data_IF_113100484674
#
_entry.id   IF_113100484674
#
_cell.length_a   1.000
_cell.length_b   1.000
_cell.length_c   1.000
_cell.angle_alpha   90.00
_cell.angle_beta   90.00
_cell.angle_gamma   90.00
#
_symmetry.space_group_name_H-M   'P 1'
#
loop_
_entity.id
_entity.type
_entity.pdbx_description
1 polymer ?
#
# COMPACT_ATOMS: atom_id res chain seq x y z
N UNK A 1 -6.66 60.32 34.89
CA UNK A 1 -7.24 59.00 35.28
C UNK A 1 -7.87 58.86 36.94
N UNK A 2 -9.22 58.22 36.66
CA UNK A 2 -9.47 58.04 38.11
C UNK A 2 -9.05 56.81 38.71
N UNK A 3 -9.38 56.17 39.90
CA UNK A 3 -9.33 55.09 40.23
C UNK A 3 -9.99 53.86 40.02
N UNK A 4 -10.60 54.03 39.61
CA UNK A 4 -12.18 53.21 39.31
C UNK A 4 -11.68 52.71 37.63
N UNK A 5 -11.27 54.11 36.88
CA UNK A 5 -11.09 53.48 35.27
C UNK A 5 -9.70 52.38 35.22
N UNK A 6 -8.70 52.71 36.74
CA UNK A 6 -7.55 52.24 36.71
C UNK A 6 -8.03 50.56 37.20
N UNK A 7 -8.98 50.31 38.07
CA UNK A 7 -9.25 49.25 38.41
C UNK A 7 -10.00 48.23 37.25
N UNK A 8 -11.17 49.02 36.96
CA UNK A 8 -11.47 48.79 35.25
C UNK A 8 -10.60 48.04 34.50
N UNK A 9 -9.61 48.39 34.04
CA UNK A 9 -8.67 48.23 33.56
C UNK A 9 -7.76 47.08 33.78
N UNK A 10 -7.36 46.90 35.06
CA UNK A 10 -6.80 45.96 35.65
C UNK A 10 -7.81 44.36 35.60
N UNK A 11 -8.83 44.94 35.85
CA UNK A 11 -9.50 43.59 36.01
C UNK A 11 -10.16 43.21 34.46
N UNK A 12 -10.58 43.91 33.67
CA UNK A 12 -10.36 43.32 31.80
C UNK A 12 -8.88 42.86 31.43
N UNK A 13 -7.89 43.58 32.00
CA UNK A 13 -6.59 42.97 31.99
C UNK A 13 -6.39 41.50 32.43
N UNK A 14 -7.09 41.22 33.63
CA UNK A 14 -7.02 39.92 34.65
C UNK A 14 -8.05 39.11 34.23
N UNK A 15 -9.31 39.46 33.70
CA UNK A 15 -10.40 38.66 32.75
C UNK A 15 -9.48 37.99 31.07
N UNK A 16 -8.54 38.85 30.58
CA UNK A 16 -8.18 38.28 29.36
C UNK A 16 -7.11 37.57 29.53
N UNK A 17 -6.50 37.74 30.95
CA UNK A 17 -5.36 36.59 31.11
C UNK A 17 -5.74 35.42 31.79
N UNK A 18 -7.02 35.76 32.34
CA UNK A 18 -7.97 33.99 33.10
C UNK A 18 -8.44 33.55 31.53
N UNK A 19 -9.14 34.54 30.56
CA UNK A 19 -9.60 34.07 29.15
C UNK A 19 -8.72 33.33 28.71
N UNK A 20 -7.25 33.36 28.82
CA UNK A 20 -6.23 32.99 27.60
C UNK A 20 -5.75 31.20 28.30
N UNK A 21 -5.70 31.22 29.34
CA UNK A 21 -6.09 29.58 30.23
C UNK A 21 -7.49 29.01 30.07
N UNK A 22 -7.66 27.88 28.65
CA UNK A 22 -9.12 27.12 28.90
C UNK A 22 -8.26 25.91 29.65
N UNK A 23 -9.80 26.37 31.01
CA UNK A 23 -9.81 25.16 31.98
C UNK A 23 -9.66 23.98 31.46
N UNK A 24 -10.04 23.02 30.07
CA UNK A 24 -10.09 21.93 29.33
C UNK A 24 -8.52 21.75 29.15
N UNK A 25 -7.64 22.94 28.69
CA UNK A 25 -6.41 22.70 28.20
C UNK A 25 -5.17 22.35 29.32
N UNK A 26 -5.67 22.85 30.51
CA UNK A 26 -5.19 22.93 31.87
C UNK A 26 -5.22 21.41 32.30
N UNK A 27 -6.68 20.68 32.54
CA UNK A 27 -7.01 19.67 32.90
C UNK A 27 -6.13 18.25 31.89
N UNK A 28 -6.34 18.60 30.14
CA UNK A 28 -5.74 17.98 29.39
C UNK A 28 -4.30 17.62 29.85
N UNK A 29 -4.20 19.03 29.98
CA UNK A 29 -2.11 18.63 30.49
C UNK A 29 -2.37 17.85 31.54
N UNK A 30 -2.69 18.27 32.86
CA UNK A 30 -2.76 17.44 33.76
C UNK A 30 -2.51 16.12 33.50
N UNK A 31 -3.86 15.63 33.28
CA UNK A 31 -3.98 14.22 32.55
C UNK A 31 -3.14 13.45 31.92
N UNK A 32 -2.51 14.32 30.80
CA UNK A 32 -1.22 13.21 29.93
C UNK A 32 0.20 13.57 30.56
N UNK A 33 -0.03 14.66 32.26
CA UNK A 33 1.83 14.74 32.79
C UNK A 33 1.31 13.11 33.78
N UNK A 34 0.50 12.57 33.92
CA UNK A 34 0.06 11.37 35.31
C UNK A 34 1.09 10.02 34.01
N UNK A 35 2.24 9.88 35.37
CA UNK A 35 3.07 8.58 35.12
C UNK A 35 2.00 7.00 34.61
N UNK A 36 1.14 6.77 35.29
CA UNK A 36 0.69 5.91 35.35
C UNK A 36 -1.10 6.47 34.92
N UNK A 37 -1.63 5.72 33.86
CA UNK A 37 -2.56 6.74 33.52
C UNK A 37 -4.00 5.05 33.55
N UNK A 38 -5.09 4.94 33.76
CA UNK A 38 -5.64 3.92 33.86
C UNK A 38 -6.70 4.36 32.36
N UNK A 39 -7.36 3.14 31.73
CA UNK A 39 -8.14 3.20 30.69
C UNK A 39 -9.54 3.99 30.47
N UNK A 40 -10.19 4.49 32.04
CA UNK A 40 -10.91 5.64 31.76
C UNK A 40 -10.65 6.61 31.65
N UNK A 41 -9.46 6.73 32.15
CA UNK A 41 -8.19 8.43 32.15
C UNK A 41 -8.08 8.44 31.06
N UNK A 42 -7.63 7.75 30.16
CA UNK A 42 -7.03 7.94 28.86
C UNK A 42 -8.12 7.78 27.93
N UNK A 43 -9.29 7.16 28.13
CA UNK A 43 -10.47 7.59 27.55
C UNK A 43 -10.97 9.20 27.62
N UNK A 44 -10.81 9.63 28.71
CA UNK A 44 -11.26 11.16 29.55
C UNK A 44 -9.94 11.97 28.46
N UNK A 45 -8.97 11.34 28.64
CA UNK A 45 -7.79 12.59 27.85
C UNK A 45 -7.94 12.71 26.41
N UNK A 46 -8.36 11.03 25.97
CA UNK A 46 -8.65 11.22 24.33
C UNK A 46 -9.63 12.28 24.09
N UNK A 47 -10.96 12.14 24.68
CA UNK A 47 -12.15 13.52 24.46
C UNK A 47 -11.63 14.94 24.78
N UNK A 48 -10.64 15.13 25.75
CA UNK A 48 -10.62 16.24 26.09
C UNK A 48 -9.46 16.72 25.19
N UNK A 49 -8.32 16.04 24.68
CA UNK A 49 -7.76 16.31 23.17
C UNK A 49 -8.50 16.89 22.19
N UNK A 50 -9.16 15.59 21.89
CA UNK A 50 -10.35 15.49 20.55
C UNK A 50 -10.65 16.72 20.41
N UNK A 51 -11.41 17.72 21.84
CA UNK A 51 -12.15 18.42 21.73
C UNK A 51 -11.53 19.76 21.39
N UNK A 52 -10.15 19.86 21.95
CA UNK A 52 -9.17 20.85 21.76
C UNK A 52 -8.43 21.03 20.27
N UNK A 53 -8.50 19.64 19.61
CA UNK A 53 -7.98 19.78 18.61
C UNK A 53 -8.69 20.88 17.22
N UNK A 54 -9.91 19.74 17.60
CA UNK A 54 -11.16 20.58 17.07
C UNK A 54 -11.19 22.35 17.44
N UNK A 55 -11.50 22.12 18.62
CA UNK A 55 -11.13 23.94 19.06
C UNK A 55 -10.51 24.58 18.20
N UNK A 56 -8.87 23.87 18.15
CA UNK A 56 -7.93 24.77 17.67
C UNK A 56 -8.37 24.99 15.98
N UNK A 57 -8.48 24.13 15.26
CA UNK A 57 -8.68 24.02 14.39
C UNK A 57 -10.02 24.58 13.71
N UNK A 58 -11.25 24.63 14.16
CA UNK A 58 -12.41 26.07 13.87
C UNK A 58 -11.63 27.57 14.48
N UNK A 59 -10.39 27.54 14.78
CA UNK A 59 -10.21 28.61 15.54
C UNK A 59 -9.25 28.82 14.54
N UNK A 60 -8.85 28.23 13.46
CA UNK A 60 -7.71 28.69 12.32
C UNK A 60 -6.17 28.36 12.84
N UNK A 61 -5.90 27.97 14.29
CA UNK A 61 -5.08 27.85 14.76
C UNK A 61 -4.49 26.25 14.56
N UNK A 62 -4.19 26.00 12.94
CA UNK A 62 -3.58 24.54 12.94
C UNK A 62 -2.61 24.00 12.96
N UNK A 63 -1.57 25.12 13.47
CA UNK A 63 -0.10 24.66 13.72
C UNK A 63 -0.73 24.06 15.72
N UNK A 64 -1.12 24.82 16.04
CA UNK A 64 -1.81 23.99 17.68
C UNK A 64 -2.20 22.85 17.56
N UNK A 65 -3.72 22.86 16.63
CA UNK A 65 -4.60 21.71 16.56
C UNK A 65 -3.34 20.27 16.22
N UNK A 66 -2.27 20.54 15.05
CA UNK A 66 -1.51 19.35 15.07
C UNK A 66 -0.48 19.03 16.06
N UNK A 67 -0.07 19.93 17.07
CA UNK A 67 1.14 19.76 17.70
C UNK A 67 0.38 19.09 18.78
N UNK A 68 -1.39 19.78 19.06
CA UNK A 68 -1.41 19.15 20.05
C UNK A 68 -2.58 17.62 20.00
N UNK A 69 -2.43 17.16 18.77
CA UNK A 69 -2.62 15.77 18.09
C UNK A 69 -1.88 14.74 18.05
N UNK A 70 -0.72 15.42 17.85
CA UNK A 70 0.52 14.59 17.73
C UNK A 70 1.33 14.50 19.40
N UNK A 71 1.34 15.29 19.87
CA UNK A 71 2.04 15.45 21.65
C UNK A 71 1.16 14.53 22.67
N UNK A 72 -0.21 14.85 21.95
CA UNK A 72 -1.39 13.71 23.06
C UNK A 72 -1.17 12.64 22.57
N UNK A 73 -1.37 11.96 21.21
CA UNK A 73 -0.50 11.15 20.62
C UNK A 73 0.69 10.12 21.66
N UNK A 74 1.57 11.04 21.38
CA UNK A 74 2.54 10.23 21.92
C UNK A 74 2.81 10.27 23.25
N UNK A 75 2.47 11.23 24.16
CA UNK A 75 2.04 11.26 25.28
C UNK A 75 0.75 9.93 25.94
N UNK A 76 -0.12 9.28 25.05
CA UNK A 76 -0.76 7.96 25.09
C UNK A 76 0.10 6.93 24.88
N UNK A 77 0.64 6.69 24.09
CA UNK A 77 1.69 5.64 23.61
C UNK A 77 2.68 5.35 24.86
N UNK A 78 3.45 6.71 25.17
CA UNK A 78 4.20 6.31 26.25
C UNK A 78 3.68 5.57 27.67
N UNK A 79 2.03 5.87 27.96
CA UNK A 79 1.81 5.08 29.04
C UNK A 79 0.90 3.43 28.27
N UNK A 80 1.47 3.24 27.16
CA UNK A 80 0.84 1.81 26.84
C UNK A 80 -0.55 2.04 26.51
N UNK A 81 -1.22 3.20 25.96
CA UNK A 81 -2.58 3.45 25.76
C UNK A 81 -2.72 3.38 24.07
N UNK A 82 -1.79 2.39 23.48
CA UNK A 82 -2.21 2.05 22.11
C UNK A 82 -3.46 2.13 21.86
N UNK A 83 -4.60 1.44 21.97
CA UNK A 83 -6.30 1.71 21.09
C UNK A 83 -6.56 3.08 21.90
N UNK A 84 -6.06 3.89 22.71
CA UNK A 84 -6.83 5.44 22.54
C UNK A 84 -5.93 6.56 21.78
N UNK A 85 -4.88 5.83 22.06
CA UNK A 85 -3.64 6.83 20.77
C UNK A 85 -4.15 6.90 19.46
N UNK A 86 -4.41 5.83 19.11
CA UNK A 86 -4.93 5.12 17.76
C UNK A 86 -5.47 6.00 17.49
N UNK A 87 -6.99 6.39 17.85
CA UNK A 87 -7.98 7.42 17.74
C UNK A 87 -7.42 9.26 17.22
N UNK A 88 -6.50 9.44 18.02
CA UNK A 88 -5.94 10.30 18.15
C UNK A 88 -5.14 10.65 16.97
N UNK A 89 -4.24 9.35 16.92
CA UNK A 89 -3.21 9.67 15.68
C UNK A 89 -3.80 9.43 14.40
N UNK A 90 -5.28 8.68 14.09
CA UNK A 90 -6.00 8.98 12.98
C UNK A 90 -6.91 10.99 13.22
N UNK A 91 -6.82 11.34 13.53
CA UNK A 91 -7.66 12.63 13.47
C UNK A 91 -6.26 13.58 13.16
N UNK A 92 -4.99 13.31 14.15
CA UNK A 92 -3.66 13.88 13.17
C UNK A 92 -3.82 13.87 12.01
N UNK A 93 -3.93 12.94 11.23
CA UNK A 93 -3.95 12.75 10.11
C UNK A 93 -4.77 13.69 9.28
N UNK A 94 -5.82 13.37 9.50
CA UNK A 94 -7.27 14.07 8.86
C UNK A 94 -6.71 15.65 9.48
N UNK A 95 -6.57 15.74 10.17
CA UNK A 95 -6.20 17.55 10.31
C UNK A 95 -4.98 17.97 9.41
N UNK A 96 -3.95 17.31 9.73
CA UNK A 96 -2.44 17.48 8.79
C UNK A 96 -3.13 17.60 6.89
N UNK A 97 -4.44 16.65 6.69
CA UNK A 97 -4.86 16.99 5.52
C UNK A 97 -5.68 18.09 5.10
N UNK A 98 -6.90 18.52 5.72
CA UNK A 98 -7.55 19.22 5.46
C UNK A 98 -7.08 20.80 5.82
N UNK A 99 -5.80 20.98 6.92
CA UNK A 99 -4.88 22.10 7.17
C UNK A 99 -3.74 22.21 5.78
N UNK A 100 -4.06 21.65 4.63
CA UNK A 100 -2.96 21.45 3.40
C UNK A 100 -1.47 21.63 4.08
N UNK A 101 -1.59 20.40 5.28
CA UNK A 101 0.15 20.76 5.83
C UNK A 101 0.57 20.21 4.68
N UNK A 102 1.91 20.67 4.63
CA UNK A 102 2.97 20.18 3.17
C UNK A 102 3.80 19.28 4.18
N UNK A 103 3.91 18.20 3.43
CA UNK A 103 4.94 16.83 3.65
C UNK A 103 6.19 17.47 3.58
N UNK A 104 6.76 17.52 5.17
CA UNK A 104 7.91 18.38 5.58
C UNK A 104 8.73 17.28 6.19
N UNK A 105 9.83 17.68 6.45
CA UNK A 105 10.98 16.62 7.19
C UNK A 105 11.16 16.31 8.71
N UNK A 106 10.26 17.60 9.04
CA UNK A 106 9.86 17.40 10.18
C UNK A 106 8.54 16.52 10.53
N UNK A 107 7.55 16.42 10.26
CA UNK A 107 6.01 16.22 9.92
C UNK A 107 6.49 14.04 9.80
N UNK A 108 7.69 13.93 8.83
CA UNK A 108 7.58 12.97 8.24
C UNK A 108 8.55 12.25 9.60
N UNK A 109 9.34 13.15 9.96
CA UNK A 109 10.28 12.62 11.61
C UNK A 109 8.78 12.31 13.10
N UNK A 110 8.24 13.27 12.82
CA UNK A 110 7.24 13.28 14.20
C UNK A 110 6.69 11.91 13.55
N UNK A 111 5.68 11.85 13.01
CA UNK A 111 4.84 10.35 12.28
C UNK A 111 5.82 8.93 12.71
N UNK A 112 7.27 9.30 12.32
CA UNK A 112 8.43 8.04 12.67
C UNK A 112 8.62 8.08 14.22
N UNK A 113 8.21 8.91 14.91
CA UNK A 113 8.09 9.33 15.74
C UNK A 113 7.11 8.34 16.46
N UNK A 114 6.55 8.38 16.02
CA UNK A 114 4.65 8.04 16.67
C UNK A 114 4.80 6.32 16.68
N UNK A 115 5.30 6.41 14.97
CA UNK A 115 5.56 4.53 14.63
C UNK A 115 6.58 3.82 15.81
N UNK A 116 7.91 5.01 16.27
CA UNK A 116 8.46 4.03 17.01
C UNK A 116 8.25 4.09 18.55
N UNK A 117 7.16 4.87 19.00
CA UNK A 117 6.52 4.66 20.34
C UNK A 117 5.77 3.90 20.47
N UNK A 118 5.02 3.72 19.02
CA UNK A 118 3.80 2.51 19.27
C UNK A 118 4.35 1.20 19.19
N UNK A 119 5.32 0.65 18.16
CA UNK A 119 6.21 -0.49 18.14
C UNK A 119 6.25 -0.60 19.68
N UNK A 120 7.24 0.94 20.47
CA UNK A 120 7.51 0.64 22.03
C UNK A 120 6.49 0.09 23.23
N UNK A 121 5.06 0.76 22.94
CA UNK A 121 4.23 0.60 23.34
C UNK A 121 3.52 -1.12 23.47
N UNK A 122 3.71 -1.64 22.03
CA UNK A 122 3.33 -2.78 21.55
C UNK A 122 4.10 -3.81 22.14
N UNK A 123 5.12 -3.62 22.81
CA UNK A 123 6.02 -4.84 23.42
C UNK A 123 5.78 -5.17 24.69
N UNK A 124 5.69 -6.90 24.17
CA UNK A 124 5.19 -7.69 25.11
C UNK A 124 3.35 -8.22 25.53
N UNK A 125 3.27 -7.21 24.42
CA UNK A 125 1.19 -7.64 23.51
C UNK A 125 1.36 -9.19 23.29
N UNK A 126 0.84 -9.43 22.90
CA UNK A 126 0.11 -11.04 22.15
C UNK A 126 -1.01 -11.29 22.32
N UNK A 127 -1.70 -12.17 20.92
CA UNK A 127 -3.02 -12.43 20.85
C UNK A 127 -3.79 -11.36 20.19
N UNK A 128 -4.94 -11.96 20.00
CA UNK A 128 -6.03 -11.37 19.31
C UNK A 128 -6.05 -9.94 19.01
N UNK A 129 -6.05 -9.01 20.63
CA UNK A 129 -5.76 -7.92 20.73
C UNK A 129 -4.21 -7.06 19.94
N UNK A 130 -3.30 -7.76 20.27
CA UNK A 130 -2.22 -7.40 19.54
C UNK A 130 -2.27 -7.35 17.90
N UNK A 131 -3.28 -8.32 17.42
CA UNK A 131 -3.12 -8.07 15.84
C UNK A 131 -3.97 -7.16 15.88
N UNK A 132 -5.02 -6.95 16.06
CA UNK A 132 -6.13 -5.84 16.52
C UNK A 132 -5.24 -4.69 16.06
N UNK A 133 -4.50 -4.00 17.03
CA UNK A 133 -3.94 -3.26 17.08
C UNK A 133 -2.46 -2.92 16.16
N UNK A 134 -1.63 -4.13 15.73
CA UNK A 134 -0.82 -3.44 14.64
C UNK A 134 -1.57 -3.28 13.11
N UNK A 135 -3.07 -4.15 12.80
CA UNK A 135 -3.80 -3.74 11.75
C UNK A 135 -4.34 -2.08 11.80
N UNK A 136 -4.41 -1.36 13.32
CA UNK A 136 -4.75 0.09 13.53
C UNK A 136 -3.72 0.31 12.56
N UNK A 137 -2.19 0.16 13.24
CA UNK A 137 -0.91 0.73 13.05
C UNK A 137 -0.67 0.69 11.62
N UNK A 138 -0.84 -0.17 10.75
CA UNK A 138 -0.88 -0.05 9.60
C UNK A 138 -2.14 0.46 8.83
N UNK A 139 -2.98 0.71 8.93
CA UNK A 139 -3.97 1.60 8.65
C UNK A 139 -3.97 3.14 8.84
N UNK A 140 -2.93 3.27 9.85
CA UNK A 140 -3.10 4.77 9.98
C UNK A 140 -1.37 5.20 9.00
N UNK A 141 -0.45 4.15 8.70
CA UNK A 141 0.29 4.44 8.46
C UNK A 141 0.13 4.19 6.62
N UNK A 142 -0.81 4.08 6.27
CA UNK A 142 -1.50 4.14 5.19
C UNK A 142 -2.14 5.11 4.92
N UNK A 143 -2.72 5.73 6.05
CA UNK A 143 -3.27 7.10 5.64
C UNK A 143 -2.20 8.53 5.89
N UNK A 144 -0.98 8.51 6.51
CA UNK A 144 0.44 8.82 6.34
C UNK A 144 1.12 9.49 5.40
N UNK A 145 0.83 7.52 4.73
CA UNK A 145 1.61 7.55 2.99
C UNK A 145 0.64 8.22 2.16
N UNK A 146 -0.54 7.72 2.11
CA UNK A 146 -1.68 8.73 1.09
C UNK A 146 -1.41 10.37 1.50
N UNK A 147 -1.34 10.62 2.67
CA UNK A 147 -1.12 12.45 2.73
C UNK A 147 0.27 12.84 2.63
N UNK A 148 1.42 12.15 2.52
CA UNK A 148 2.27 12.50 1.78
C UNK A 148 2.65 12.55 0.30
N UNK A 149 1.64 12.06 -0.20
CA UNK A 149 1.89 11.25 -1.66
C UNK A 149 0.76 12.92 -1.95
N UNK A 150 -0.47 12.84 -1.06
CA UNK A 150 -0.98 14.09 -1.99
C UNK A 150 -0.29 15.57 -2.21
N UNK A 151 0.47 15.92 -0.64
CA UNK A 151 0.47 17.07 0.10
C UNK A 151 2.25 17.27 0.10
N UNK A 152 2.50 16.53 -0.71
CA UNK A 152 4.18 16.40 -1.02
C UNK A 152 4.98 16.28 -2.41
N UNK A 153 5.90 16.18 -2.00
CA UNK A 153 6.53 15.92 -3.54
C UNK A 153 6.95 14.78 -4.10
N UNK A 154 6.87 13.60 -3.73
CA UNK A 154 7.05 12.51 -4.13
C UNK A 154 6.02 11.56 -4.26
N UNK A 155 5.37 11.07 -5.97
CA UNK A 155 4.56 10.62 -6.54
C UNK A 155 3.60 9.58 -5.23
N UNK A 156 4.16 9.07 -5.03
CA UNK A 156 3.86 7.59 -4.31
C UNK A 156 4.15 8.00 -2.43
N UNK A 157 4.11 9.04 -2.03
CA UNK A 157 4.49 9.49 -1.00
C UNK A 157 5.81 9.13 -0.41
N UNK A 158 6.46 9.55 0.69
CA UNK A 158 7.75 9.78 1.65
C UNK A 158 8.12 8.25 1.53
N UNK A 159 9.47 7.85 0.67
CA UNK A 159 9.91 7.28 0.71
C UNK A 159 10.05 6.46 2.54
N UNK A 160 10.62 7.42 3.59
CA UNK A 160 10.62 6.64 4.71
C UNK A 160 8.89 6.45 5.57
N UNK A 161 8.38 7.21 5.14
CA UNK A 161 7.02 6.83 5.75
C UNK A 161 6.38 5.00 4.85
N UNK A 162 6.63 5.04 3.57
CA UNK A 162 6.65 3.57 3.00
C UNK A 162 7.44 2.88 3.36
N UNK A 163 9.06 3.01 4.12
CA UNK A 163 9.87 2.28 4.22
C UNK A 163 8.92 1.36 5.83
N UNK A 164 8.67 2.56 6.55
CA UNK A 164 7.78 2.16 7.85
C UNK A 164 6.86 1.40 7.70
N UNK A 165 5.58 2.11 6.62
CA UNK A 165 4.45 1.00 6.25
C UNK A 165 4.79 -0.23 5.98
N UNK A 166 5.69 -0.59 5.30
CA UNK A 166 6.62 -2.07 4.62
C UNK A 166 6.77 -2.91 5.92
N UNK A 167 7.38 -2.60 6.83
CA UNK A 167 7.81 -2.68 7.92
C UNK A 167 6.84 -3.30 9.23
N UNK A 168 5.75 -2.50 9.02
CA UNK A 168 4.79 -2.53 9.45
C UNK A 168 3.56 -3.91 8.95
N UNK A 169 3.67 -4.24 7.31
CA UNK A 169 2.52 -4.74 6.76
C UNK A 169 3.71 -5.95 7.29
N UNK A 170 5.08 -6.28 7.26
CA UNK A 170 6.20 -7.42 6.89
C UNK A 170 5.52 -8.19 8.45
N UNK A 171 5.57 -7.10 9.30
CA UNK A 171 5.38 -7.53 11.07
C UNK A 171 4.12 -8.11 11.18
N UNK A 172 3.11 -7.51 11.05
CA UNK A 172 2.12 -8.42 10.85
C UNK A 172 1.84 -9.78 10.11
N UNK A 173 2.52 -9.83 8.71
CA UNK A 173 2.31 -10.95 8.39
C UNK A 173 3.21 -11.99 9.26
N UNK A 174 3.74 -11.81 9.89
CA UNK A 174 4.16 -12.53 10.95
C UNK A 174 3.79 -13.44 12.16
N UNK A 175 2.44 -12.15 12.80
CA UNK A 175 1.80 -12.70 13.51
C UNK A 175 0.28 -12.88 13.26
N UNK A 176 0.11 -12.47 12.07
CA UNK A 176 -1.48 -13.06 10.97
C UNK A 176 -1.51 -14.65 11.19
N UNK A 177 -3.05 -15.11 11.00
CA UNK A 177 -3.16 -16.80 11.21
C UNK A 177 -3.59 -17.25 10.16
N UNK A 178 -4.37 -16.09 9.30
CA UNK A 178 -5.04 -16.48 7.97
C UNK A 178 -3.79 -16.65 7.11
N UNK A 179 -3.98 -17.44 5.62
CA UNK A 179 -2.86 -17.73 4.95
C UNK A 179 -3.16 -16.78 3.76
N UNK A 180 -3.97 -16.30 3.57
CA UNK A 180 -4.59 -15.44 2.65
C UNK A 180 -3.81 -14.23 2.76
N UNK A 181 -4.51 -13.76 4.09
CA UNK A 181 -4.01 -12.30 4.71
C UNK A 181 -2.89 -11.88 5.03
N UNK A 182 -1.89 -13.29 5.46
CA UNK A 182 -0.64 -13.15 5.45
C UNK A 182 0.29 -12.46 3.95
N UNK A 183 -0.27 -13.57 2.43
CA UNK A 183 0.32 -13.61 1.35
C UNK A 183 -0.02 -11.93 0.98
N UNK A 184 -0.89 -11.08 1.56
CA UNK A 184 -1.51 -9.78 0.92
C UNK A 184 -0.44 -9.26 1.45
N UNK A 185 -0.04 -9.06 2.62
CA UNK A 185 0.69 -8.36 3.81
C UNK A 185 1.80 -8.78 3.35
N UNK A 186 2.43 -9.72 2.60
CA UNK A 186 3.76 -9.83 1.72
C UNK A 186 3.79 -9.29 1.31
N UNK A 187 3.05 -9.28 -0.07
CA UNK A 187 2.74 -8.82 -0.90
C UNK A 187 2.78 -7.06 -0.70
N UNK A 188 2.38 -6.72 -0.07
CA UNK A 188 2.36 -4.81 0.17
C UNK A 188 3.24 -4.63 1.09
N UNK A 189 4.06 -5.33 1.98
CA UNK A 189 5.66 -5.31 2.28
C UNK A 189 6.55 -5.02 1.29
N UNK A 190 6.44 -5.85 0.29
CA UNK A 190 7.58 -5.98 -0.59
C UNK A 190 7.51 -4.58 -1.75
N UNK A 191 5.88 -4.73 -1.72
CA UNK A 191 5.78 -2.89 -2.62
C UNK A 191 5.96 -1.59 -2.09
N UNK A 192 5.91 -1.92 -0.85
CA UNK A 192 6.10 -0.10 -0.29
C UNK A 192 7.42 -0.51 0.12
N UNK A 193 8.34 -1.53 -0.20
CA UNK A 193 9.83 -1.32 0.18
C UNK A 193 10.26 -1.10 -1.26
N UNK A 194 9.28 -1.79 -2.25
CA UNK A 194 10.48 -1.39 -3.10
C UNK A 194 9.97 0.32 -3.37
N UNK A 195 9.08 1.03 -3.32
CA UNK A 195 8.22 2.10 -3.40
C UNK A 195 9.57 3.14 -2.41
N UNK A 196 10.03 2.84 -0.92
CA UNK A 196 11.29 3.34 -0.51
C UNK A 196 12.39 3.26 -0.69
N UNK A 197 12.79 2.45 -2.42
CA UNK A 197 14.13 2.51 -2.50
C UNK A 197 14.68 1.43 -1.77
N UNK A 198 14.48 0.49 -0.98
CA UNK A 198 15.13 -0.29 0.01
C UNK A 198 15.37 -1.65 -0.57
N UNK A 199 15.73 -1.96 -1.30
CA UNK A 199 16.20 -3.48 -1.93
C UNK A 199 16.85 -4.28 -1.08
N UNK A 200 17.83 -4.26 -0.66
CA UNK A 200 18.37 -4.83 0.60
C UNK A 200 17.35 -5.26 1.65
N UNK A 201 16.49 -4.26 2.12
CA UNK A 201 15.65 -4.99 3.22
C UNK A 201 14.43 -6.06 2.79
N UNK A 202 14.42 -6.38 1.04
CA UNK A 202 13.25 -7.10 0.67
C UNK A 202 14.47 -8.28 0.52
N UNK A 203 15.78 -8.23 0.35
CA UNK A 203 16.73 -9.38 0.42
C UNK A 203 16.50 -9.97 1.85
N UNK A 204 16.77 -9.07 2.81
CA UNK A 204 16.93 -9.77 4.26
C UNK A 204 15.47 -10.40 4.75
N UNK A 205 14.34 -9.65 4.12
CA UNK A 205 12.98 -10.52 4.22
C UNK A 205 12.61 -12.18 3.62
N UNK A 206 13.52 -11.88 1.97
CA UNK A 206 13.62 -13.32 1.32
C UNK A 206 14.29 -14.27 2.02
N UNK A 207 15.37 -13.93 2.62
CA UNK A 207 16.41 -14.73 3.32
C UNK A 207 15.50 -15.62 4.55
N UNK A 208 14.72 -14.55 5.21
CA UNK A 208 13.92 -15.60 6.02
C UNK A 208 12.90 -16.24 5.90
N UNK A 209 12.20 -16.77 4.02
CA UNK A 209 11.23 -17.29 3.90
C UNK A 209 12.30 -18.91 3.74
N UNK A 210 11.01 -19.81 3.31
CA UNK A 210 11.55 -21.10 3.06
C UNK A 210 12.31 -21.91 1.42
N UNK A 211 13.05 -22.52 1.17
CA UNK A 211 13.81 -22.68 -0.14
C UNK A 211 12.32 -23.35 -1.01
N UNK A 212 12.20 -22.72 -2.13
CA UNK A 212 11.18 -23.97 -2.95
C UNK A 212 11.29 -25.58 -2.73
N UNK A 213 10.22 -25.79 -2.84
CA UNK A 213 10.41 -27.34 -2.78
C UNK A 213 10.50 -28.44 -4.19
N UNK A 214 10.77 -29.40 -3.81
CA UNK A 214 10.86 -30.03 -5.26
C UNK A 214 9.75 -29.99 -6.16
N UNK A 215 8.83 -29.92 -5.13
CA UNK A 215 7.16 -30.04 -6.20
C UNK A 215 6.97 -28.76 -6.82
N UNK A 216 7.51 -27.35 -5.90
CA UNK A 216 6.87 -26.27 -6.29
C UNK A 216 7.98 -26.08 -7.74
N UNK A 217 9.18 -26.76 -7.87
CA UNK A 217 10.03 -26.62 -8.75
C UNK A 217 9.75 -27.28 -10.03
N UNK A 218 8.87 -28.65 -10.02
CA UNK A 218 8.63 -29.33 -10.96
C UNK A 218 7.92 -28.78 -12.40
N UNK A 219 8.35 -28.99 -13.54
CA UNK A 219 7.38 -28.65 -14.64
C UNK A 219 6.00 -29.26 -14.08
N UNK A 220 4.81 -28.52 -15.14
CA UNK A 220 3.92 -29.12 -14.72
C UNK A 220 2.94 -28.82 -13.02
N UNK A 221 3.19 -28.49 -12.24
CA UNK A 221 3.44 -28.66 -11.07
C UNK A 221 2.22 -27.75 -10.71
N UNK A 222 0.90 -27.97 -9.53
CA UNK A 222 -0.48 -27.17 -10.14
C UNK A 222 -0.30 -26.17 -8.55
N UNK A 223 0.73 -26.32 -7.73
CA UNK A 223 0.81 -25.44 -6.79
C UNK A 223 1.07 -24.40 -7.27
N UNK A 224 1.23 -23.08 -6.35
CA UNK A 224 1.43 -22.07 -6.68
C UNK A 224 3.02 -21.55 -6.28
N UNK A 225 3.94 -20.85 -7.12
CA UNK A 225 5.27 -20.58 -6.68
C UNK A 225 5.80 -20.50 -5.34
N UNK A 226 6.59 -20.82 -4.98
CA UNK A 226 7.50 -20.95 -3.55
C UNK A 226 7.19 -19.28 -3.16
N UNK A 227 6.50 -18.91 -1.77
CA UNK A 227 6.48 -17.40 -1.15
C UNK A 227 7.52 -17.01 -1.78
N UNK A 228 8.90 -17.17 -1.35
CA UNK A 228 10.14 -16.55 -1.41
C UNK A 228 10.51 -16.01 -2.90
N UNK A 229 10.28 -16.60 -4.50
CA UNK A 229 10.05 -17.03 -5.64
C UNK A 229 9.60 -15.74 -6.29
N UNK A 230 8.40 -15.88 -5.34
CA UNK A 230 7.08 -14.86 -6.01
C UNK A 230 7.08 -13.42 -5.39
N UNK A 231 7.74 -13.45 -4.40
CA UNK A 231 8.06 -11.91 -3.74
C UNK A 231 9.33 -11.49 -4.30
N UNK A 232 10.23 -12.49 -4.95
CA UNK A 232 11.10 -11.52 -5.73
C UNK A 232 10.88 -11.17 -6.92
N UNK A 233 9.89 -12.11 -7.65
CA UNK A 233 9.73 -11.93 -8.75
C UNK A 233 8.46 -10.84 -8.83
N UNK A 234 7.58 -10.34 -7.93
CA UNK A 234 6.89 -9.85 -7.74
C UNK A 234 7.65 -7.80 -7.45
N UNK A 235 8.40 -7.93 -6.61
CA UNK A 235 9.43 -7.17 -6.52
C UNK A 235 10.27 -6.87 -7.64
N UNK A 236 10.95 -7.27 -8.54
CA UNK A 236 11.62 -7.06 -9.76
C UNK A 236 10.78 -6.68 -10.49
N UNK A 237 9.33 -6.85 -11.10
CA UNK A 237 8.70 -6.33 -12.02
C UNK A 237 8.17 -5.32 -11.42
N UNK A 238 7.98 -5.30 -10.12
CA UNK A 238 7.55 -3.73 -9.81
C UNK A 238 8.37 -2.46 -9.99
N UNK A 239 9.54 -3.08 -9.28
CA UNK A 239 11.00 -1.95 -9.57
C UNK A 239 11.10 -1.89 -11.06
N UNK A 240 11.29 -2.76 -12.30
CA UNK A 240 11.39 -2.16 -13.18
C UNK A 240 10.20 -1.57 -14.11
N UNK A 241 8.85 -1.78 -13.55
CA UNK A 241 7.47 -1.10 -13.84
C UNK A 241 7.73 0.48 -13.00
N UNK A 242 8.53 0.68 -12.26
CA UNK A 242 8.79 1.81 -11.51
C UNK A 242 10.24 2.85 -12.09
N UNK A 243 10.47 1.70 -13.61
CA UNK A 243 11.91 2.56 -14.01
C UNK A 243 12.72 2.50 -13.18
N UNK A 244 13.07 1.96 -11.91
CA UNK A 244 13.96 1.87 -11.05
C UNK A 244 15.31 0.61 -11.51
N UNK A 245 15.80 0.40 -12.41
CA UNK A 245 16.58 -0.73 -12.66
C UNK A 245 17.67 -0.81 -11.72
N UNK A 246 17.73 0.57 -11.38
CA UNK A 246 19.27 -0.10 -10.46
C UNK A 246 18.91 -0.57 -9.10
N UNK A 247 18.12 -0.50 -8.14
CA UNK A 247 17.55 -0.88 -7.48
C UNK A 247 17.05 -2.45 -7.69
N UNK A 248 16.60 -2.86 -8.78
CA UNK A 248 15.86 -4.15 -9.56
C UNK A 248 17.12 -4.73 -9.63
N UNK A 249 18.36 -4.36 -10.31
CA UNK A 249 19.54 -4.81 -10.29
C UNK A 249 20.38 -5.19 -8.88
N UNK A 250 20.03 -4.35 -8.18
CA UNK A 250 20.71 -4.62 -6.39
C UNK A 250 19.84 -5.56 -6.10
N UNK A 251 18.56 -5.68 -5.71
CA UNK A 251 17.93 -6.64 -5.28
C UNK A 251 17.98 -8.15 -5.80
N UNK A 252 18.28 -8.33 -7.39
CA UNK A 252 18.75 -9.88 -8.02
C UNK A 252 20.05 -10.18 -7.67
N UNK A 253 21.02 -9.63 -7.32
CA UNK A 253 22.44 -9.59 -7.55
C UNK A 253 22.42 -10.23 -5.57
N UNK A 254 21.82 -9.04 -4.94
CA UNK A 254 21.63 -9.73 -3.11
C UNK A 254 20.89 -10.79 -3.30
N UNK A 255 19.50 -11.30 -3.98
CA UNK A 255 19.06 -12.42 -3.47
C UNK A 255 20.20 -13.55 -4.46
N UNK A 256 20.91 -13.30 -5.33
CA UNK A 256 21.87 -14.57 -5.98
C UNK A 256 22.74 -14.61 -4.81
N UNK A 257 23.32 -13.31 -4.46
CA UNK A 257 24.44 -14.21 -3.72
C UNK A 257 24.40 -14.27 -1.95
N UNK A 258 23.05 -14.20 -1.51
CA UNK A 258 23.02 -14.32 -0.12
C UNK A 258 21.43 -15.23 0.13
N UNK A 259 20.56 -15.36 -0.95
CA UNK A 259 19.27 -16.06 -0.63
C UNK A 259 19.37 -16.95 -1.54
N UNK A 260 19.56 -17.15 -2.43
CA UNK A 260 19.50 -18.79 -3.70
C UNK A 260 20.72 -19.21 -3.36
N UNK A 261 20.33 -20.72 -2.78
CA UNK A 261 20.99 -22.25 -2.22
C UNK A 261 20.84 -23.05 -3.03
N UNK A 262 20.33 -22.48 -4.59
CA UNK A 262 20.46 -23.96 -5.77
C UNK A 262 21.34 -23.02 -6.60
N UNK A 263 22.09 -23.92 -7.35
CA UNK A 263 23.44 -24.07 -8.23
C UNK A 263 22.60 -22.88 -9.74
N UNK A 264 23.08 -21.74 -9.49
CA UNK A 264 22.57 -20.82 -11.08
C UNK A 264 23.02 -21.22 -12.17
N UNK A 265 24.50 -21.94 -12.51
CA UNK A 265 24.51 -22.83 -13.68
C UNK A 265 23.80 -23.96 -13.83
N UNK A 266 23.25 -24.36 -12.70
CA UNK A 266 22.30 -25.42 -13.44
C UNK A 266 20.80 -25.37 -13.35
N UNK A 267 20.71 -24.23 -12.68
CA UNK A 267 19.51 -23.43 -13.17
C UNK A 267 19.58 -22.74 -14.58
N UNK A 268 20.39 -22.45 -14.80
CA UNK A 268 20.37 -21.92 -16.28
C UNK A 268 20.70 -22.71 -17.12
N UNK A 269 21.26 -23.75 -17.01
CA UNK A 269 21.12 -24.99 -17.95
C UNK A 269 19.60 -25.56 -18.09
N UNK A 270 18.97 -25.82 -16.71
CA UNK A 270 17.56 -26.27 -16.69
C UNK A 270 16.81 -25.19 -17.89
N UNK A 271 16.92 -24.46 -17.66
CA UNK A 271 15.88 -23.60 -18.16
C UNK A 271 15.80 -23.92 -20.23
N UNK A 272 17.08 -24.39 -20.78
CA UNK A 272 17.02 -24.52 -22.09
C UNK A 272 16.72 -25.99 -21.97
N UNK A 273 16.58 -26.85 -20.70
CA UNK A 273 16.46 -28.40 -20.92
C UNK A 273 14.93 -28.92 -20.70
N UNK A 274 13.94 -29.38 -21.87
CA UNK A 274 12.87 -29.27 -21.69
C UNK A 274 12.49 -30.76 -20.90
N UNK A 275 13.56 -31.45 -21.00
CA UNK A 275 13.67 -32.56 -20.89
C UNK A 275 13.69 -33.04 -19.07
N UNK A 276 13.91 -32.16 -18.33
CA UNK A 276 14.10 -32.60 -16.74
C UNK A 276 13.68 -32.07 -15.90
N UNK A 277 12.23 -31.68 -16.46
CA UNK A 277 10.99 -31.94 -15.75
C UNK A 277 10.65 -31.00 -14.99
N UNK A 278 11.67 -29.82 -15.00
CA UNK A 278 11.80 -28.64 -14.15
C UNK A 278 11.08 -27.35 -14.70
N UNK A 279 10.46 -26.76 -13.62
CA UNK A 279 9.79 -25.40 -14.14
C UNK A 279 10.61 -24.27 -14.26
N UNK A 280 10.48 -23.70 -14.85
CA UNK A 280 11.52 -22.03 -15.13
C UNK A 280 11.48 -21.14 -13.68
N UNK A 281 12.78 -21.42 -13.48
CA UNK A 281 13.36 -20.87 -12.53
C UNK A 281 13.02 -19.22 -12.41
N UNK A 282 12.02 -18.33 -11.40
CA UNK A 282 11.70 -17.04 -11.21
C UNK A 282 13.60 -16.13 -10.99
N UNK A 283 14.04 -17.27 -10.79
CA UNK A 283 15.86 -16.00 -10.77
C UNK A 283 16.02 -16.16 -12.24
N UNK A 284 16.13 -16.79 -12.69
CA UNK A 284 15.98 -16.83 -14.17
C UNK A 284 15.46 -16.12 -14.89
N UNK A 285 13.99 -15.72 -14.62
CA UNK A 285 13.49 -14.81 -15.30
C UNK A 285 13.72 -13.64 -15.12
N UNK A 286 13.88 -13.15 -13.35
CA UNK A 286 14.77 -11.81 -12.92
C UNK A 286 15.97 -11.45 -13.74
N UNK A 287 16.82 -12.07 -14.01
CA UNK A 287 17.79 -12.12 -15.01
C UNK A 287 17.78 -11.83 -16.28
N UNK A 288 16.52 -12.73 -16.98
CA UNK A 288 16.48 -11.89 -18.69
C UNK A 288 15.48 -10.59 -18.30
N UNK A 289 14.66 -10.81 -17.22
CA UNK A 289 14.07 -9.83 -17.31
C UNK A 289 15.00 -7.93 -17.81
N UNK A 290 15.50 -8.21 -16.67
CA UNK A 290 16.67 -6.78 -16.81
C UNK A 290 17.41 -6.77 -17.44
N UNK A 291 18.26 -7.79 -18.13
CA UNK A 291 18.79 -7.83 -18.94
C UNK A 291 18.10 -7.16 -20.79
N UNK A 292 16.97 -7.79 -20.73
CA UNK A 292 15.95 -7.05 -21.92
C UNK A 292 15.56 -5.72 -21.84
N UNK A 293 15.55 -5.09 -20.39
CA UNK A 293 15.40 -3.70 -20.16
C UNK A 293 15.80 -3.10 -20.26
N UNK A 294 17.35 -3.30 -19.95
CA UNK A 294 19.19 -2.48 -19.75
C UNK A 294 19.15 -2.29 -20.92
N UNK A 295 18.32 -2.94 -22.37
CA UNK A 295 19.10 -2.62 -23.55
C UNK A 295 17.88 -1.63 -24.48
N UNK A 296 17.92 -1.57 -25.63
CA UNK A 296 17.23 -1.16 -26.28
C UNK A 296 15.63 -1.08 -26.93
N UNK A 297 14.89 -0.17 -27.34
CA UNK A 297 13.60 -0.47 -27.23
C UNK A 297 12.94 -2.32 -28.50
N UNK A 298 14.26 -2.51 -29.20
CA UNK A 298 14.14 -3.29 -30.67
C UNK A 298 14.58 -4.83 -29.57
N UNK A 299 14.52 -4.82 -28.23
CA UNK A 299 14.20 -6.34 -27.51
C UNK A 299 13.40 -6.35 -27.08
N UNK A 300 11.85 -5.13 -27.44
CA UNK A 300 10.46 -6.02 -27.71
C UNK A 300 9.95 -7.20 -27.75
N UNK A 301 10.27 -7.69 -28.66
CA UNK A 301 10.16 -9.01 -29.36
C UNK A 301 10.60 -10.77 -28.47
N UNK A 302 12.14 -10.11 -27.57
CA UNK A 302 12.64 -10.99 -26.45
C UNK A 302 11.63 -10.99 -25.31
N UNK A 303 11.04 -9.57 -25.03
CA UNK A 303 10.42 -9.51 -23.96
C UNK A 303 9.09 -10.13 -24.15
N UNK A 304 8.63 -10.09 -25.08
CA UNK A 304 7.20 -11.06 -25.32
C UNK A 304 7.52 -12.48 -25.66
N UNK A 305 8.26 -12.44 -26.16
CA UNK A 305 8.93 -14.23 -25.55
C UNK A 305 8.92 -14.40 -24.19
N UNK A 306 9.47 -13.54 -23.07
CA UNK A 306 9.86 -14.38 -21.85
C UNK A 306 8.56 -14.27 -21.33
N UNK A 307 7.64 -13.29 -21.51
CA UNK A 307 6.15 -13.05 -20.88
C UNK A 307 5.27 -14.41 -21.50
N UNK A 308 5.74 -14.66 -22.62
CA UNK A 308 4.77 -15.90 -23.42
C UNK A 308 5.52 -17.31 -22.47
N UNK A 309 6.79 -17.23 -22.31
CA UNK A 309 7.38 -18.69 -22.12
C UNK A 309 7.37 -18.79 -20.81
N UNK A 310 7.13 -17.65 -19.55
CA UNK A 310 6.91 -17.91 -18.50
C UNK A 310 5.71 -17.37 -17.59
N UNK A 311 4.60 -17.32 -18.60
CA UNK A 311 2.95 -17.02 -18.30
C UNK A 311 2.70 -17.62 -17.13
N UNK A 312 2.76 -19.05 -17.46
CA UNK A 312 2.01 -20.09 -16.48
C UNK A 312 2.78 -19.30 -14.58
N UNK A 313 3.79 -19.04 -14.58
CA UNK A 313 4.15 -18.67 -13.61
C UNK A 313 4.14 -17.61 -12.77
N UNK A 314 4.27 -16.57 -13.97
CA UNK A 314 3.33 -15.39 -13.65
C UNK A 314 2.29 -15.56 -13.20
N UNK A 315 1.08 -16.16 -14.29
CA UNK A 315 -0.53 -16.48 -13.69
C UNK A 315 -0.92 -16.86 -12.55
N UNK A 316 -0.08 -17.79 -12.09
CA UNK A 316 0.04 -18.01 -10.36
C UNK A 316 0.45 -17.17 -9.42
N UNK A 317 1.09 -16.40 -9.65
CA UNK A 317 1.51 -15.10 -8.82
C UNK A 317 0.82 -14.86 -7.72
N UNK A 318 0.34 -14.77 -6.85
CA UNK A 318 -0.43 -13.97 -5.87
C UNK A 318 -1.14 -12.80 -6.47
N UNK A 319 -2.53 -12.18 -7.00
CA UNK A 319 -3.53 -11.64 -6.70
C UNK A 319 -2.34 -10.95 -8.23
N UNK A 320 -3.01 -11.78 -9.64
CA UNK A 320 -2.23 -11.89 -10.82
C UNK A 320 -2.90 -10.11 -11.52
N UNK A 321 -3.87 -9.96 -11.55
CA UNK A 321 -4.18 -8.78 -12.00
C UNK A 321 -3.18 -7.23 -11.43
N UNK A 322 -2.41 -7.36 -10.35
CA UNK A 322 -1.63 -6.63 -10.01
C UNK A 322 -0.04 -6.70 -10.90
N UNK A 323 0.49 -7.92 -10.97
CA UNK A 323 0.97 -8.62 -11.95
C UNK A 323 1.04 -8.45 -13.50
N UNK A 324 -0.04 -8.41 -13.78
CA UNK A 324 -0.57 -8.06 -15.10
C UNK A 324 -0.22 -6.40 -15.50
N UNK A 325 -0.56 -5.83 -14.12
CA UNK A 325 -0.44 -4.56 -14.64
C UNK A 325 1.14 -3.96 -14.62
N UNK A 326 1.99 -4.64 -13.38
CA UNK A 326 3.49 -4.37 -13.81
C UNK A 326 4.02 -4.51 -14.93
N UNK A 327 3.18 -6.24 -15.73
CA UNK A 327 4.16 -6.23 -17.34
C UNK A 327 3.78 -5.63 -18.28
N UNK A 328 2.38 -5.18 -18.35
CA UNK A 328 1.81 -3.96 -18.63
C UNK A 328 2.61 -2.90 -19.20
N UNK A 329 3.02 -2.20 -18.09
CA UNK A 329 3.65 -0.84 -17.84
C UNK A 329 4.91 -1.26 -18.59
N UNK A 330 6.14 -2.45 -17.93
CA UNK A 330 7.20 -2.97 -18.23
C UNK A 330 7.00 -2.54 -20.34
N UNK A 331 5.94 -3.38 -20.65
CA UNK A 331 6.05 -3.04 -22.13
C UNK A 331 5.64 -2.46 -22.97
N UNK A 332 5.00 -1.14 -22.03
CA UNK A 332 4.88 0.37 -22.52
C UNK A 332 6.06 1.04 -22.46
N UNK A 333 6.50 1.17 -21.38
CA UNK A 333 7.93 1.88 -21.07
C UNK A 333 8.86 1.82 -21.85
N UNK A 334 9.61 0.40 -21.49
CA UNK A 334 10.76 -0.01 -22.40
C UNK A 334 10.75 -0.43 -23.57
N UNK A 335 9.86 -0.53 -24.65
CA UNK A 335 9.55 -1.70 -25.56
C UNK A 335 8.45 -0.52 -26.98
N UNK A 336 7.56 0.13 -25.92
CA UNK A 336 6.56 0.67 -26.61
C UNK A 336 5.48 -0.27 -27.33
N UNK A 337 5.11 -1.26 -26.64
CA UNK A 337 4.62 -2.21 -27.10
C UNK A 337 2.87 -1.73 -26.20
N UNK A 338 1.73 -1.65 -27.05
CA UNK A 338 0.28 -1.45 -26.54
C UNK A 338 -0.31 -2.45 -25.24
N UNK A 339 -0.34 -1.76 -24.84
CA UNK A 339 -1.54 -2.18 -23.63
C UNK A 339 -2.88 -3.26 -24.56
N UNK A 340 -3.41 -4.22 -24.17
CA UNK A 340 -4.16 -5.05 -24.48
C UNK A 340 -5.20 -4.34 -24.33
N UNK A 341 -5.90 -3.60 -25.25
CA UNK A 341 -7.63 -3.22 -24.77
C UNK A 341 -8.21 -3.47 -23.81
N UNK A 342 -8.89 -2.78 -23.15
CA UNK A 342 -9.65 -2.79 -21.88
C UNK A 342 -10.62 -3.55 -22.13
N UNK A 343 -11.90 -3.87 -21.39
CA UNK A 343 -12.90 -4.90 -21.84
C UNK A 343 -13.75 -3.72 -21.78
N UNK A 344 -13.86 -2.80 -21.23
CA UNK A 344 -14.54 -1.71 -21.51
C UNK A 344 -14.65 -0.65 -22.60
N UNK A 345 -12.74 -0.49 -23.27
CA UNK A 345 -12.75 -0.52 -24.59
C UNK A 345 -13.45 -1.01 -25.44
N UNK A 346 -12.98 -2.61 -25.28
CA UNK A 346 -13.90 -3.66 -26.23
C UNK A 346 -15.60 -2.94 -26.62
N UNK A 347 -15.98 -2.77 -25.00
CA UNK A 347 -17.82 -2.76 -24.63
C UNK A 347 -17.95 -1.79 -25.84
N UNK A 348 -17.52 -0.59 -25.26
CA UNK A 348 -17.66 0.80 -25.97
C UNK A 348 -17.37 0.54 -27.81
N UNK A 349 -16.43 -0.02 -27.66
CA UNK A 349 -16.18 -0.36 -29.94
C UNK A 349 -17.06 -1.07 -30.10
N UNK A 350 -17.75 -2.07 -29.40
CA UNK A 350 -18.90 -3.02 -30.00
C UNK A 350 -20.34 -2.03 -30.14
N UNK A 351 -20.80 -1.38 -28.87
CA UNK A 351 -21.86 -0.72 -28.62
C UNK A 351 -21.48 0.75 -30.07
N UNK A 352 -20.09 1.08 -30.24
CA UNK A 352 -20.08 1.65 -30.95
C UNK A 352 -20.36 1.19 -32.77
N UNK A 353 -20.38 -0.20 -32.88
CA UNK A 353 -20.49 -1.24 -33.98
C UNK A 353 -22.33 -1.24 -34.22
N UNK A 354 -22.52 -1.03 -32.61
CA UNK A 354 -24.15 -1.60 -32.84
C UNK A 354 -25.23 -0.47 -32.77
N UNK A 355 -24.62 0.81 -32.10
CA UNK A 355 -25.23 1.88 -32.29
C UNK A 355 -24.88 3.19 -33.07
N UNK A 356 -23.71 3.12 -34.11
CA UNK A 356 -23.63 3.62 -34.49
C UNK A 356 -24.11 3.51 -36.03
N UNK A 357 -25.45 3.99 -36.35
CA UNK A 357 -26.36 3.94 -37.54
C UNK A 357 -25.77 4.62 -38.62
N UNK A 358 -25.25 3.39 -39.71
CA UNK A 358 -23.84 3.75 -40.72
C UNK A 358 -24.09 2.97 -41.50
N UNK A 359 -24.88 2.16 -42.27
CA UNK A 359 -24.53 1.49 -43.88
C UNK A 359 -24.12 0.39 -43.90
N UNK A 360 -25.23 -0.58 -44.45
CA UNK A 360 -24.79 -1.28 -45.49
C UNK A 360 -25.32 -2.74 -45.43
N UNK A 361 -26.44 -3.11 -46.16
CA UNK A 361 -26.96 -4.00 -46.66
C UNK A 361 -27.44 -5.28 -46.19
N UNK A 362 -28.04 -5.41 -45.17
CA UNK A 362 -29.34 -6.52 -44.84
C UNK A 362 -30.28 -6.30 -45.42
N UNK A 363 -31.00 -7.14 -46.29
CA UNK A 363 -32.20 -6.88 -47.19
C UNK A 363 -33.38 -6.38 -46.58
N UNK A 364 -34.16 -5.95 -47.00
CA UNK A 364 -35.42 -5.48 -46.32
C UNK A 364 -36.05 -6.70 -45.69
N UNK A 365 -36.21 -7.36 -44.13
CA UNK A 365 -37.19 -8.51 -44.09
C UNK A 365 -38.67 -7.78 -44.19
N UNK A 366 -39.21 -8.82 -45.09
CA UNK A 366 -40.76 -8.69 -45.73
C UNK A 366 -41.39 -8.72 -44.66
N UNK A 367 -41.90 -7.83 -43.91
CA UNK A 367 -43.26 -7.76 -42.91
C UNK A 367 -43.88 -8.82 -42.94
N UNK A 368 -44.44 -9.83 -43.77
CA UNK A 368 -44.80 -11.02 -43.52
C UNK A 368 -44.09 -11.78 -42.83
N UNK A 369 -42.91 -11.97 -43.16
CA UNK A 369 -41.88 -13.22 -42.37
C UNK A 369 -41.73 -12.66 -40.91
N UNK A 370 -41.91 -11.06 -40.34
CA UNK A 370 -41.56 -10.58 -39.46
C UNK A 370 -43.13 -11.25 -38.76
N UNK A 371 -44.06 -11.26 -39.14
CA UNK A 371 -45.48 -11.42 -38.88
C UNK A 371 -45.67 -13.13 -38.49
N UNK A 372 -45.04 -14.17 -39.07
CA UNK A 372 -45.01 -15.42 -39.24
C UNK A 372 -44.14 -15.68 -37.68
N UNK A 373 -43.12 -15.03 -37.44
CA UNK A 373 -42.46 -14.91 -36.55
C UNK A 373 -42.59 -14.97 -34.99
N UNK A 374 -43.57 -13.53 -35.33
CA UNK A 374 -44.35 -13.53 -34.08
C UNK A 374 -45.48 -14.51 -33.76
N UNK A 375 -45.93 -15.15 -34.78
CA UNK A 375 -47.07 -15.83 -34.30
C UNK A 375 -46.43 -17.41 -33.64
N UNK A 376 -45.23 -17.24 -34.50
CA UNK A 376 -44.79 -19.16 -33.55
C UNK A 376 -43.91 -18.70 -32.46
N UNK A 377 -43.44 -17.20 -31.87
CA UNK A 377 -43.45 -17.05 -30.76
C UNK A 377 -44.54 -17.34 -29.26
N UNK A 378 -45.50 -17.06 -30.17
CA UNK A 378 -46.92 -16.95 -29.25
C UNK A 378 -47.35 -18.38 -28.94
N UNK A 379 -47.23 -19.60 -29.85
CA UNK A 379 -47.73 -21.07 -29.78
C UNK A 379 -45.98 -21.87 -29.27
N UNK A 380 -44.88 -21.12 -28.91
CA UNK A 380 -43.79 -21.72 -28.23
C UNK A 380 -43.95 -21.84 -27.10
N UNK A 381 -45.04 -21.31 -26.53
CA UNK A 381 -45.23 -21.10 -25.13
C UNK A 381 -45.21 -22.31 -23.99
N UNK A 382 -43.97 -22.81 -23.54
CA UNK A 382 -43.90 -23.91 -22.30
C UNK A 382 -44.92 -23.71 -21.13
N UNK A 383 -45.78 -24.70 -20.84
CA UNK A 383 -46.07 -25.61 -20.26
C UNK A 383 -44.72 -26.15 -19.47
#
# INVERSE_FOLDING_TARGET
MSAAAARRRKQLAARKAAEGEDSVSTQLKKLLSEEEMDEPTAYEALQLAQSQVRKKYHAGDFGGATTLAYEGSLALLKKKRVSVASQLMDLLVEVLRETHTSDSDDWVSRLVEIHNSYVSAMDGLAGTEATRLHRLERDWLLKCTNWSSDLGTIKFGSNRLQEVLAEQCWTLSLVEQETEEILDLQCDAVQHMCLAEQPDKIVAWLKTLPAPTEEETRTGHTCAPAVRDALLTRSLLLLAAMENLRDANKLLRGYIDTVEERNIKELAASYTKKDDGLAPSHVIFGCMLLRICEKDTRTGPLYSWLMRSFKREIERLYNPAAVLGYTTKIGKQYFNIQPPPSMMNMMENMMGMMGGGGGGGMPPMNPAMMQAAMAQMQQGGMM
#
